data_IF_858519019408
#
_entry.id   IF_858519019408
#
_cell.length_a   1.000
_cell.length_b   1.000
_cell.length_c   1.000
_cell.angle_alpha   90.00
_cell.angle_beta   90.00
_cell.angle_gamma   90.00
#
_symmetry.space_group_name_H-M   'P 1'
#
loop_
_entity.id
_entity.type
_entity.pdbx_description
1 polymer ?
#
# COMPACT_ATOMS: atom_id res chain seq x y z
N UNK A 1 9.51 46.05 -11.92
CA UNK A 1 7.95 46.87 -11.83
C UNK A 1 7.56 46.85 -12.92
N UNK A 2 6.52 45.86 -13.47
CA UNK A 2 5.54 45.87 -14.41
C UNK A 2 4.11 45.00 -14.33
N UNK A 3 3.37 45.77 -13.93
CA UNK A 3 1.73 45.61 -13.93
C UNK A 3 1.41 44.56 -15.02
N UNK A 4 1.25 43.46 -14.30
CA UNK A 4 0.25 42.57 -15.59
C UNK A 4 -1.02 42.37 -15.42
N UNK A 5 -2.03 43.45 -15.64
CA UNK A 5 -3.28 43.92 -15.90
C UNK A 5 -4.43 42.61 -16.52
N UNK A 6 -4.86 41.71 -15.49
CA UNK A 6 -5.76 40.61 -16.38
C UNK A 6 -7.22 41.57 -17.09
N UNK A 7 -7.10 41.54 -18.27
CA UNK A 7 -8.61 42.25 -18.46
C UNK A 7 -9.79 41.04 -18.72
N UNK A 8 -10.56 41.56 -18.19
CA UNK A 8 -12.32 40.70 -17.99
C UNK A 8 -12.59 39.76 -19.72
N UNK A 9 -12.80 38.68 -19.46
CA UNK A 9 -13.39 37.82 -20.42
C UNK A 9 -14.87 37.50 -19.59
N UNK A 10 -15.94 38.11 -20.10
CA UNK A 10 -16.94 37.58 -19.43
C UNK A 10 -17.44 36.59 -20.30
N UNK A 11 -18.28 35.25 -20.08
CA UNK A 11 -19.02 34.21 -20.37
C UNK A 11 -20.14 34.55 -21.31
N UNK A 12 -20.47 34.36 -22.33
CA UNK A 12 -21.61 34.42 -22.97
C UNK A 12 -22.76 34.12 -22.39
N UNK A 13 -24.14 34.58 -22.03
CA UNK A 13 -24.93 34.52 -21.47
C UNK A 13 -25.57 33.58 -22.69
N UNK A 14 -26.39 33.27 -21.58
CA UNK A 14 -28.01 32.64 -23.15
C UNK A 14 -28.46 30.79 -23.00
N UNK A 15 -28.48 30.34 -22.48
CA UNK A 15 -29.49 29.21 -22.80
C UNK A 15 -30.45 28.61 -21.54
N UNK A 16 -31.37 29.09 -21.85
CA UNK A 16 -32.63 28.83 -20.77
C UNK A 16 -32.78 27.29 -20.30
N UNK A 17 -33.44 27.17 -18.87
CA UNK A 17 -33.30 25.92 -18.51
C UNK A 17 -34.69 25.52 -19.02
N UNK A 18 -34.44 24.23 -19.86
CA UNK A 18 -35.89 23.08 -20.11
C UNK A 18 -36.35 23.36 -19.10
N UNK A 19 -37.62 23.52 -18.57
CA UNK A 19 -38.91 23.27 -18.15
C UNK A 19 -39.52 21.96 -17.88
N UNK A 20 -38.70 20.89 -17.78
CA UNK A 20 -39.47 19.76 -18.04
C UNK A 20 -40.49 19.47 -16.69
N UNK A 21 -41.86 19.38 -17.14
CA UNK A 21 -42.29 19.69 -16.19
C UNK A 21 -42.76 17.95 -15.23
N UNK A 22 -42.64 17.44 -14.21
CA UNK A 22 -42.99 16.66 -13.33
C UNK A 22 -43.85 15.72 -13.64
N UNK A 23 -44.84 16.12 -14.02
CA UNK A 23 -45.78 15.33 -14.80
C UNK A 23 -45.99 14.46 -16.15
N UNK A 24 -45.60 15.04 -17.08
CA UNK A 24 -44.87 14.57 -18.18
C UNK A 24 -44.00 13.03 -18.29
N UNK A 25 -43.22 13.38 -16.98
CA UNK A 25 -42.42 12.45 -16.73
C UNK A 25 -42.95 10.52 -16.28
N UNK A 26 -43.92 10.90 -15.62
CA UNK A 26 -44.87 10.53 -14.87
C UNK A 26 -45.97 9.45 -15.80
N UNK A 27 -46.27 10.47 -17.15
CA UNK A 27 -47.53 9.60 -17.75
C UNK A 27 -46.97 8.91 -18.57
N UNK A 28 -45.70 9.39 -19.25
CA UNK A 28 -44.85 8.23 -20.23
C UNK A 28 -44.56 7.04 -19.76
N UNK A 29 -44.40 7.23 -18.52
CA UNK A 29 -44.18 5.94 -17.69
C UNK A 29 -45.07 4.49 -17.42
N UNK A 30 -46.40 5.12 -17.46
CA UNK A 30 -47.65 4.41 -17.32
C UNK A 30 -47.87 4.21 -18.68
N UNK A 31 -47.80 3.97 -19.37
CA UNK A 31 -48.60 3.54 -20.89
C UNK A 31 -47.50 2.72 -21.35
N UNK A 32 -47.13 1.81 -20.94
CA UNK A 32 -46.03 0.57 -21.51
C UNK A 32 -46.82 -0.87 -20.96
N UNK A 33 -47.84 -0.52 -19.98
CA UNK A 33 -48.15 -2.04 -19.05
C UNK A 33 -49.79 -1.93 -19.36
N UNK A 34 -50.09 -1.97 -20.77
CA UNK A 34 -51.77 -2.52 -20.74
C UNK A 34 -51.55 -3.10 -22.82
N UNK A 35 -51.47 -4.31 -22.18
CA UNK A 35 -51.57 -5.39 -23.49
C UNK A 35 -50.84 -6.74 -23.64
N UNK A 36 -52.05 -7.64 -22.92
CA UNK A 36 -52.23 -9.16 -23.23
C UNK A 36 -52.26 -10.06 -22.25
N UNK A 37 -53.56 -10.04 -21.99
CA UNK A 37 -54.09 -11.28 -21.21
C UNK A 37 -54.42 -12.28 -22.18
N UNK A 38 -53.58 -13.43 -22.10
CA UNK A 38 -53.60 -14.50 -22.53
C UNK A 38 -53.42 -16.04 -21.69
N UNK A 39 -54.36 -16.73 -20.62
CA UNK A 39 -54.14 -17.67 -19.96
C UNK A 39 -52.94 -18.86 -20.40
N UNK A 40 -51.87 -18.81 -19.95
CA UNK A 40 -50.88 -19.91 -19.92
C UNK A 40 -50.34 -20.26 -18.60
N UNK A 41 -50.63 -21.13 -17.49
CA UNK A 41 -50.03 -21.83 -16.81
C UNK A 41 -48.75 -21.86 -17.37
N UNK A 42 -47.97 -20.62 -16.51
CA UNK A 42 -46.17 -21.10 -16.54
C UNK A 42 -45.61 -21.59 -15.00
N UNK A 43 -45.34 -22.67 -14.82
CA UNK A 43 -45.17 -23.14 -13.40
C UNK A 43 -44.02 -22.16 -13.65
N UNK A 44 -43.44 -21.46 -12.56
CA UNK A 44 -42.45 -20.62 -12.06
C UNK A 44 -41.29 -21.19 -11.45
N UNK A 45 -40.13 -21.56 -12.26
CA UNK A 45 -39.18 -22.11 -11.96
C UNK A 45 -38.63 -21.06 -11.60
N UNK A 46 -38.46 -21.26 -10.24
CA UNK A 46 -37.50 -20.04 -9.57
C UNK A 46 -36.03 -20.18 -9.78
N UNK A 47 -35.36 -18.87 -10.62
CA UNK A 47 -34.76 -18.60 -11.18
C UNK A 47 -33.94 -18.56 -9.52
N UNK A 48 -32.75 -19.23 -9.39
CA UNK A 48 -31.98 -19.31 -7.60
C UNK A 48 -30.82 -18.26 -7.42
N UNK A 49 -31.43 -17.12 -6.83
CA UNK A 49 -31.14 -15.91 -6.77
C UNK A 49 -29.04 -16.03 -6.26
N UNK A 50 -28.44 -15.51 -7.20
CA UNK A 50 -27.02 -15.44 -6.55
C UNK A 50 -26.95 -15.43 -4.97
N UNK A 51 -27.11 -16.98 -4.23
CA UNK A 51 -26.58 -16.47 -2.79
C UNK A 51 -25.17 -15.75 -3.23
N UNK A 52 -24.58 -14.41 -2.21
CA UNK A 52 -23.76 -14.29 -1.85
C UNK A 52 -23.36 -15.13 -1.14
N UNK A 53 -22.28 -15.73 -1.77
CA UNK A 53 -20.77 -16.82 -0.72
C UNK A 53 -20.25 -15.38 0.09
N UNK A 54 -20.89 -15.46 1.12
CA UNK A 54 -20.25 -14.77 2.46
C UNK A 54 -19.16 -15.73 2.77
N UNK A 55 -18.03 -15.46 2.14
CA UNK A 55 -16.92 -15.88 2.00
C UNK A 55 -16.63 -15.55 3.77
N UNK A 56 -16.69 -16.86 4.32
CA UNK A 56 -16.05 -16.51 5.95
C UNK A 56 -14.72 -16.67 5.84
N UNK A 57 -13.90 -15.93 6.23
CA UNK A 57 -12.17 -16.24 6.17
C UNK A 57 -12.13 -17.02 7.17
N UNK A 58 -11.61 -18.32 6.23
CA UNK A 58 -11.52 -19.61 7.37
C UNK A 58 -10.44 -19.20 8.41
N UNK A 59 -9.87 -19.59 8.93
CA UNK A 59 -9.37 -19.47 10.45
C UNK A 59 -7.55 -20.03 10.02
N UNK A 60 -7.40 -20.08 9.15
CA UNK A 60 -5.60 -19.96 8.51
C UNK A 60 -5.41 -18.37 7.87
N UNK A 61 -6.08 -17.76 8.05
CA UNK A 61 -5.93 -16.25 6.75
C UNK A 61 -6.05 -15.07 7.77
N UNK A 62 -4.62 -15.03 8.87
CA UNK A 62 -4.48 -13.86 9.60
C UNK A 62 -3.43 -13.15 9.31
N UNK A 63 -3.36 -11.64 8.98
CA UNK A 63 -2.36 -11.03 8.34
C UNK A 63 -1.19 -11.53 9.06
N UNK A 64 0.07 -11.62 8.69
CA UNK A 64 1.08 -11.65 8.66
C UNK A 64 2.21 -10.02 9.10
N UNK A 65 1.92 -9.65 10.60
CA UNK A 65 2.59 -8.50 10.60
C UNK A 65 4.09 -8.58 11.38
N UNK A 66 4.50 -7.66 9.97
CA UNK A 66 6.22 -7.73 10.33
C UNK A 66 6.35 -6.11 10.57
N UNK A 67 7.54 -5.92 11.69
CA UNK A 67 8.25 -4.33 11.60
C UNK A 67 9.06 -4.16 11.22
N UNK A 68 9.46 -3.17 10.25
CA UNK A 68 10.22 -2.10 8.65
C UNK A 68 11.46 -2.64 9.51
N UNK A 69 12.50 -3.35 9.67
CA UNK A 69 13.95 -3.46 10.25
C UNK A 69 14.77 -1.89 10.33
N UNK A 70 14.20 -1.13 9.94
CA UNK A 70 14.61 0.57 8.94
C UNK A 70 14.82 1.06 11.08
N UNK A 71 13.80 0.47 11.58
CA UNK A 71 13.39 1.16 13.08
C UNK A 71 14.44 0.36 14.03
N UNK A 72 14.89 -0.63 13.30
CA UNK A 72 15.35 -1.61 14.34
C UNK A 72 17.40 -1.45 14.39
N UNK A 73 17.93 -0.37 13.36
CA UNK A 73 19.03 -0.73 12.96
C UNK A 73 20.31 -0.26 14.03
N UNK A 74 19.35 -0.07 15.22
CA UNK A 74 20.54 0.49 16.19
C UNK A 74 21.21 -0.99 17.03
N UNK A 75 20.45 -2.07 16.63
CA UNK A 75 20.63 -3.46 16.99
C UNK A 75 21.20 -4.18 15.59
N UNK A 76 22.05 -5.49 16.49
CA UNK A 76 22.48 -6.32 15.46
C UNK A 76 21.21 -7.27 14.95
N UNK A 77 21.63 -8.21 14.50
CA UNK A 77 20.75 -9.10 13.51
C UNK A 77 19.89 -9.55 14.98
N UNK A 78 20.74 -10.51 16.03
CA UNK A 78 19.95 -11.56 17.10
C UNK A 78 19.43 -10.58 18.03
N UNK A 79 19.54 -9.35 18.36
CA UNK A 79 18.97 -8.53 19.08
C UNK A 79 17.51 -8.44 18.52
N UNK A 80 17.99 -7.60 17.08
CA UNK A 80 16.86 -7.44 16.44
C UNK A 80 15.41 -7.88 16.22
N UNK A 81 15.85 -9.50 15.89
CA UNK A 81 14.97 -10.66 16.06
C UNK A 81 14.32 -10.95 17.39
N UNK A 82 15.14 -11.34 18.63
CA UNK A 82 14.29 -10.88 20.03
C UNK A 82 14.03 -9.86 20.32
N UNK A 83 13.88 -8.77 19.98
CA UNK A 83 13.37 -7.43 20.01
C UNK A 83 11.76 -7.40 19.77
N UNK A 84 12.09 -7.82 18.24
CA UNK A 84 10.65 -8.32 17.09
C UNK A 84 9.90 -9.03 17.80
N UNK A 85 10.55 -10.08 18.34
CA UNK A 85 9.34 -11.16 18.77
C UNK A 85 8.87 -11.23 20.22
N UNK A 86 9.65 -10.19 21.13
CA UNK A 86 9.01 -9.91 21.84
C UNK A 86 8.27 -8.91 22.34
N UNK A 87 7.74 -7.91 21.49
CA UNK A 87 6.89 -6.79 21.18
C UNK A 87 6.12 -7.55 20.20
N UNK A 88 5.84 -9.05 20.03
CA UNK A 88 4.52 -9.90 19.42
C UNK A 88 4.51 -9.88 17.85
N UNK A 89 5.34 -9.13 17.03
CA UNK A 89 5.38 -9.20 15.64
C UNK A 89 5.40 -10.48 15.30
N UNK A 90 4.88 -11.18 13.77
CA UNK A 90 5.07 -12.19 13.14
C UNK A 90 6.20 -12.63 12.45
N UNK A 91 6.97 -11.17 12.43
CA UNK A 91 7.83 -10.97 10.93
C UNK A 91 8.49 -9.77 11.08
N UNK A 92 10.00 -9.85 10.26
CA UNK A 92 10.13 -8.68 10.24
C UNK A 92 10.98 -8.21 8.48
N UNK A 93 10.27 -6.97 8.09
CA UNK A 93 10.98 -6.64 7.03
C UNK A 93 11.74 -5.88 6.98
N UNK A 94 12.66 -6.71 6.46
CA UNK A 94 14.49 -6.64 6.17
C UNK A 94 14.52 -5.84 5.35
N UNK A 95 15.57 -4.64 5.67
CA UNK A 95 16.08 -3.81 4.75
C UNK A 95 17.38 -3.91 3.83
N UNK A 96 17.02 -4.39 3.06
CA UNK A 96 18.32 -4.77 1.97
C UNK A 96 18.70 -3.65 0.81
N UNK A 97 19.41 -2.36 1.11
CA UNK A 97 19.30 -1.18 0.61
C UNK A 97 21.01 -0.69 1.14
N UNK A 98 21.65 0.13 0.63
CA UNK A 98 22.16 0.90 0.90
C UNK A 98 21.74 1.27 2.52
N UNK A 99 22.78 1.39 3.67
CA UNK A 99 22.52 2.19 4.79
C UNK A 99 21.73 1.21 5.42
N UNK A 100 21.22 0.25 5.08
CA UNK A 100 20.55 -0.79 6.14
C UNK A 100 20.57 -1.94 6.34
N UNK A 101 20.16 -2.93 7.05
CA UNK A 101 20.73 -3.86 7.66
C UNK A 101 21.36 -4.42 7.29
N UNK A 102 20.89 -4.69 6.05
CA UNK A 102 21.76 -5.68 4.98
C UNK A 102 22.22 -4.88 3.99
N UNK A 103 23.37 -4.62 3.67
CA UNK A 103 24.29 -4.21 2.49
C UNK A 103 23.94 -4.86 1.34
N UNK A 104 23.37 -4.40 -0.34
CA UNK A 104 23.19 -5.22 -1.45
C UNK A 104 24.18 -5.77 -1.70
N UNK A 105 25.56 -5.09 -2.06
CA UNK A 105 26.55 -5.83 -2.03
C UNK A 105 27.19 -7.38 -1.37
N UNK A 106 26.51 -7.28 -0.12
CA UNK A 106 26.66 -8.54 1.34
C UNK A 106 25.73 -9.61 1.32
N UNK A 107 24.84 -8.89 0.06
CA UNK A 107 23.50 -9.73 0.69
C UNK A 107 23.24 -11.46 0.75
N UNK A 108 24.65 -12.07 -0.26
CA UNK A 108 24.69 -13.40 -0.22
C UNK A 108 25.35 -13.96 1.23
N UNK A 109 25.95 -13.08 2.04
CA UNK A 109 26.52 -13.15 2.93
C UNK A 109 25.70 -12.58 4.35
N UNK A 110 24.94 -11.57 4.22
CA UNK A 110 24.52 -11.10 5.55
C UNK A 110 22.73 -11.17 5.56
N UNK A 111 22.28 -11.51 4.37
CA UNK A 111 20.84 -11.60 4.66
C UNK A 111 20.63 -13.12 5.20
N UNK A 112 21.38 -14.50 5.03
CA UNK A 112 20.59 -15.54 5.94
C UNK A 112 21.15 -15.37 7.01
N UNK A 113 22.07 -14.72 7.10
CA UNK A 113 22.42 -14.09 9.11
C UNK A 113 21.38 -13.64 9.36
N UNK A 114 20.76 -12.49 8.67
CA UNK A 114 19.45 -12.12 9.54
C UNK A 114 18.40 -12.57 9.20
N UNK A 115 17.86 -13.70 8.59
CA UNK A 115 16.64 -14.08 8.42
C UNK A 115 16.95 -15.47 9.05
N UNK A 116 18.16 -15.73 9.51
CA UNK A 116 18.57 -17.45 10.82
C UNK A 116 17.71 -16.68 12.20
N UNK A 117 18.83 -15.61 12.54
CA UNK A 117 18.21 -15.00 13.93
C UNK A 117 16.77 -14.67 13.80
N UNK A 118 15.83 -14.00 12.35
CA UNK A 118 14.40 -14.15 12.88
C UNK A 118 13.58 -16.22 12.88
N UNK A 119 14.53 -16.42 12.28
CA UNK A 119 13.82 -17.83 12.88
C UNK A 119 14.15 -18.44 13.92
N UNK A 120 15.38 -18.44 14.21
CA UNK A 120 15.62 -18.82 15.54
C UNK A 120 14.74 -17.95 16.61
N UNK A 121 14.16 -16.75 16.42
CA UNK A 121 13.42 -16.30 17.69
C UNK A 121 12.24 -16.53 17.28
N UNK A 122 11.66 -17.67 16.79
CA UNK A 122 10.55 -17.97 16.35
C UNK A 122 9.26 -17.35 15.33
N UNK A 123 10.54 -16.25 14.25
CA UNK A 123 9.18 -15.83 13.44
C UNK A 123 9.53 -15.69 12.24
N UNK A 124 9.33 -15.17 11.03
CA UNK A 124 9.66 -15.27 9.72
C UNK A 124 9.97 -13.67 8.79
N UNK A 125 10.15 -14.01 8.14
CA UNK A 125 10.87 -12.76 6.92
C UNK A 125 9.88 -13.27 5.69
N UNK A 126 9.13 -12.67 5.91
CA UNK A 126 7.73 -12.55 4.52
C UNK A 126 8.18 -11.52 3.35
N UNK A 127 8.89 -10.72 3.72
CA UNK A 127 9.38 -9.23 2.56
C UNK A 127 10.65 -9.02 3.33
N UNK A 128 11.56 -7.98 2.43
CA UNK A 128 12.40 -7.61 2.63
C UNK A 128 12.18 -6.00 1.91
N UNK A 129 12.72 -4.54 2.13
CA UNK A 129 12.59 -3.57 1.33
C UNK A 129 13.93 -3.40 1.33
N UNK A 130 13.53 -3.06 -0.37
CA UNK A 130 15.56 -2.76 -1.08
C UNK A 130 15.11 -1.63 -1.82
N UNK A 131 15.96 -1.15 -2.54
CA UNK A 131 16.19 -0.13 -3.34
C UNK A 131 16.18 -0.18 -4.85
N UNK A 132 15.63 -1.50 -5.60
CA UNK A 132 15.77 -2.16 -6.51
C UNK A 132 15.04 -1.28 -7.30
N UNK A 133 15.11 -0.31 -8.72
CA UNK A 133 14.84 0.55 -9.41
C UNK A 133 15.20 -0.55 -10.81
N UNK A 134 15.68 -1.25 -11.20
CA UNK A 134 16.11 -1.57 -12.54
C UNK A 134 16.43 -2.78 -12.54
N UNK A 135 16.01 -3.96 -13.38
CA UNK A 135 16.70 -5.40 -13.01
C UNK A 135 17.94 -5.79 -13.55
N UNK A 136 18.15 -4.50 -14.65
CA UNK A 136 20.31 -4.44 -15.19
C UNK A 136 21.50 -3.92 -14.09
N UNK A 137 20.81 -3.84 -13.00
CA UNK A 137 21.67 -3.35 -11.84
C UNK A 137 22.20 -4.70 -11.44
N UNK A 138 23.39 -4.11 -11.15
CA UNK A 138 24.62 -5.74 -10.93
C UNK A 138 24.45 -5.96 -9.63
N UNK A 139 23.63 -5.56 -8.65
CA UNK A 139 23.50 -5.83 -7.56
C UNK A 139 21.58 -6.93 -7.40
N UNK A 140 20.78 -6.21 -8.03
CA UNK A 140 19.27 -6.68 -7.92
C UNK A 140 19.54 -8.24 -8.53
N UNK A 141 19.87 -8.95 -9.43
CA UNK A 141 19.13 -10.24 -9.66
C UNK A 141 20.30 -10.95 -8.26
N UNK A 142 21.16 -10.75 -7.40
CA UNK A 142 21.93 -11.16 -6.49
C UNK A 142 21.42 -11.24 -5.11
N UNK A 143 20.52 -9.97 -5.14
CA UNK A 143 19.47 -9.80 -4.28
C UNK A 143 18.63 -10.52 -4.11
N UNK A 144 17.32 -10.50 -5.17
CA UNK A 144 16.35 -11.62 -6.02
C UNK A 144 16.44 -13.17 -5.65
N UNK A 145 17.63 -13.67 -5.86
CA UNK A 145 18.31 -14.98 -6.15
C UNK A 145 18.57 -15.04 -4.30
N UNK A 146 19.22 -14.84 -3.58
CA UNK A 146 19.27 -14.87 -2.20
C UNK A 146 18.21 -14.62 -1.49
N UNK A 147 17.33 -13.61 -1.67
CA UNK A 147 16.06 -13.58 -0.80
C UNK A 147 14.88 -15.00 -1.21
N UNK A 148 15.12 -15.20 -2.77
CA UNK A 148 14.61 -16.09 -3.27
C UNK A 148 14.93 -17.80 -2.06
N UNK A 149 16.36 -18.09 -2.44
CA UNK A 149 16.95 -19.29 -2.02
C UNK A 149 16.23 -19.29 -0.16
N UNK A 150 15.89 -18.00 0.11
CA UNK A 150 15.71 -18.37 1.32
C UNK A 150 14.18 -18.28 2.06
N UNK A 151 13.28 -18.39 0.96
CA UNK A 151 11.93 -18.88 0.59
C UNK A 151 10.82 -17.55 1.39
N UNK A 152 12.10 -16.39 0.95
CA UNK A 152 11.10 -14.67 1.14
C UNK A 152 10.33 -14.50 -0.57
N UNK A 153 9.47 -14.30 -0.12
CA UNK A 153 8.53 -13.96 -2.00
C UNK A 153 7.83 -12.82 -2.04
N UNK A 154 8.44 -11.71 -0.88
CA UNK A 154 7.68 -10.56 -1.59
C UNK A 154 8.83 -9.41 -1.32
N UNK A 155 9.25 -8.29 -1.91
CA UNK A 155 10.06 -7.38 -1.97
C UNK A 155 9.52 -5.63 -2.46
N UNK A 156 9.68 -5.25 -1.50
CA UNK A 156 9.83 -3.64 -1.89
C UNK A 156 10.79 -3.04 -3.00
N UNK A 157 10.05 -2.36 -3.86
CA UNK A 157 11.49 -1.83 -5.05
C UNK A 157 11.24 -0.64 -4.67
N UNK A 158 12.60 -0.01 -5.05
CA UNK A 158 13.16 1.46 -4.72
C UNK A 158 11.70 2.46 -5.61
N UNK A 159 12.58 3.85 -5.35
CA UNK A 159 11.41 4.88 -5.70
C UNK A 159 11.93 5.37 -7.05
N UNK A 160 10.90 5.51 -8.13
CA UNK A 160 11.29 6.01 -9.64
C UNK A 160 10.86 7.31 -10.03
N UNK A 161 11.94 8.51 -10.09
CA UNK A 161 11.80 9.57 -10.14
C UNK A 161 10.98 10.00 -11.54
N UNK A 162 10.07 11.34 -11.94
CA UNK A 162 9.61 11.81 -13.53
C UNK A 162 11.00 12.10 -13.74
N UNK A 163 11.11 12.19 -14.93
CA UNK A 163 11.79 13.23 -15.43
C UNK A 163 11.48 14.55 -16.35
N UNK A 164 12.01 15.50 -15.40
CA UNK A 164 11.38 16.91 -15.94
C UNK A 164 11.41 17.69 -17.61
N UNK A 165 11.79 16.43 -18.13
CA UNK A 165 12.23 16.75 -19.45
C UNK A 165 11.95 16.27 -20.71
N UNK A 166 10.82 15.31 -20.15
CA UNK A 166 9.90 14.27 -20.52
C UNK A 166 8.41 14.76 -20.22
N UNK A 167 7.37 14.31 -21.18
CA UNK A 167 6.22 14.18 -20.69
C UNK A 167 5.94 13.06 -19.99
N UNK A 168 4.70 13.49 -19.31
CA UNK A 168 4.03 12.13 -18.34
C UNK A 168 4.03 11.07 -18.77
N UNK A 169 3.13 10.83 -20.15
CA UNK A 169 3.23 9.68 -20.80
C UNK A 169 4.42 8.81 -21.15
N UNK A 170 5.41 9.97 -21.52
CA UNK A 170 6.86 9.41 -21.48
C UNK A 170 7.60 8.82 -20.41
N UNK A 171 7.58 9.65 -19.27
CA UNK A 171 8.09 8.85 -18.12
C UNK A 171 7.33 7.76 -17.57
N UNK A 172 5.87 7.57 -17.87
CA UNK A 172 5.25 6.28 -17.49
C UNK A 172 5.65 5.08 -18.31
N UNK A 173 5.45 5.34 -19.64
CA UNK A 173 6.52 4.33 -20.95
C UNK A 173 7.71 3.69 -20.47
N UNK A 174 8.47 4.64 -19.83
CA UNK A 174 9.96 4.39 -19.35
C UNK A 174 9.73 3.59 -17.82
N UNK A 175 8.59 4.07 -17.15
CA UNK A 175 8.55 3.24 -15.86
C UNK A 175 8.00 1.76 -16.34
N UNK A 176 6.87 1.69 -17.34
CA UNK A 176 6.57 0.73 -17.84
C UNK A 176 7.94 -0.55 -18.26
N UNK A 177 8.11 -0.02 -18.88
CA UNK A 177 9.42 -1.21 -19.59
C UNK A 177 10.47 -1.42 -18.34
N UNK A 178 10.76 -0.49 -17.47
CA UNK A 178 11.62 -0.76 -16.12
C UNK A 178 10.80 -2.01 -15.55
N UNK A 179 9.56 -2.19 -15.09
CA UNK A 179 9.04 -2.43 -14.11
C UNK A 179 8.33 -4.08 -14.88
N UNK A 180 8.34 -4.32 -16.34
CA UNK A 180 7.90 -5.18 -17.40
C UNK A 180 9.69 -6.05 -17.21
N UNK A 181 10.98 -5.64 -17.07
CA UNK A 181 11.78 -6.16 -17.30
C UNK A 181 12.28 -6.98 -15.62
N UNK A 182 11.92 -6.05 -14.48
CA UNK A 182 11.89 -6.77 -13.40
C UNK A 182 10.57 -7.31 -13.07
N UNK A 183 9.86 -7.76 -13.40
CA UNK A 183 8.29 -8.88 -13.82
C UNK A 183 9.39 -10.17 -14.01
N UNK A 184 10.12 -10.06 -15.45
CA UNK A 184 10.49 -11.04 -15.99
C UNK A 184 11.58 -11.44 -15.04
N UNK A 185 12.68 -10.89 -14.30
CA UNK A 185 13.38 -11.39 -13.45
C UNK A 185 13.15 -12.13 -12.37
N UNK A 186 12.02 -11.43 -11.56
CA UNK A 186 11.05 -11.49 -10.55
C UNK A 186 10.39 -13.50 -10.42
N UNK A 187 10.15 -13.44 -11.79
CA UNK A 187 9.20 -14.78 -12.16
C UNK A 187 10.38 -15.72 -12.29
N UNK A 188 11.88 -15.74 -12.83
CA UNK A 188 12.50 -16.19 -12.73
C UNK A 188 13.13 -17.14 -11.88
N UNK A 189 13.45 -16.07 -10.12
CA UNK A 189 13.18 -16.02 -8.71
C UNK A 189 11.94 -16.28 -8.29
N UNK A 190 10.74 -16.35 -8.83
CA UNK A 190 9.39 -16.64 -8.15
C UNK A 190 9.37 -15.82 -6.57
N UNK A 191 9.61 -14.54 -6.81
CA UNK A 191 9.57 -13.67 -6.29
C UNK A 191 8.63 -12.46 -6.70
N UNK A 192 7.55 -11.81 -5.68
CA UNK A 192 6.87 -10.62 -6.33
C UNK A 192 7.80 -9.84 -6.14
N UNK A 193 7.71 -8.40 -6.86
CA UNK A 193 8.17 -6.90 -6.74
C UNK A 193 7.11 -6.26 -6.35
N UNK A 194 6.99 -5.29 -5.55
CA UNK A 194 6.20 -4.13 -5.06
C UNK A 194 6.55 -2.73 -4.95
N UNK A 195 5.98 -1.91 -6.01
CA UNK A 195 6.36 -0.61 -5.37
C UNK A 195 4.95 0.20 -4.58
N UNK A 196 5.97 0.64 -3.76
CA UNK A 196 4.94 1.57 -2.73
C UNK A 196 4.80 2.90 -3.60
N UNK A 197 3.02 3.10 -3.38
CA UNK A 197 2.98 4.46 -3.50
C UNK A 197 3.29 5.33 -2.68
N UNK A 198 4.10 6.37 -2.44
CA UNK A 198 4.67 7.22 -1.66
C UNK A 198 4.77 8.86 -1.86
N UNK A 199 3.86 9.29 -1.22
CA UNK A 199 3.75 11.18 -1.42
C UNK A 199 5.17 11.97 -1.87
N UNK A 200 4.51 13.07 -2.89
CA UNK A 200 5.69 13.77 -3.52
C UNK A 200 5.64 13.38 -4.57
N UNK A 201 6.70 14.08 -5.28
CA UNK A 201 7.05 13.77 -6.82
C UNK A 201 7.54 12.91 -7.44
N UNK A 202 7.30 11.37 -6.49
CA UNK A 202 7.89 10.11 -7.10
C UNK A 202 6.85 9.37 -8.11
N UNK A 203 6.97 8.43 -8.97
CA UNK A 203 5.65 7.65 -9.75
C UNK A 203 5.13 7.20 -8.43
N UNK A 204 3.90 6.82 -8.76
CA UNK A 204 2.99 6.21 -7.83
C UNK A 204 2.52 7.03 -6.49
N UNK A 205 3.06 8.40 -6.42
CA UNK A 205 2.51 9.24 -5.37
C UNK A 205 1.16 9.51 -5.29
N UNK A 206 0.69 9.66 -6.91
CA UNK A 206 -0.93 9.88 -7.60
C UNK A 206 -0.89 8.57 -7.74
N UNK A 207 -2.21 7.59 -7.14
CA UNK A 207 -1.87 6.25 -6.92
C UNK A 207 -2.29 5.98 -8.82
N UNK A 208 -3.10 6.74 -9.64
CA UNK A 208 -3.78 6.74 -10.90
C UNK A 208 -2.40 6.48 -11.45
N UNK A 209 -1.23 6.54 -11.69
CA UNK A 209 0.21 6.18 -13.01
C UNK A 209 0.44 4.76 -12.26
N UNK A 210 0.40 4.55 -11.10
CA UNK A 210 0.64 3.14 -10.51
C UNK A 210 -0.16 2.10 -10.85
N UNK A 211 -1.52 2.51 -10.45
CA UNK A 211 -2.25 2.15 -11.69
C UNK A 211 -2.64 1.76 -13.06
N UNK A 212 -2.30 2.95 -13.87
CA UNK A 212 -2.03 2.81 -15.36
C UNK A 212 -0.91 1.73 -15.55
N UNK A 213 0.41 2.11 -15.00
CA UNK A 213 1.27 1.03 -15.77
C UNK A 213 1.16 -0.57 -14.80
N UNK A 214 0.83 -0.52 -13.41
CA UNK A 214 0.77 -2.29 -13.44
C UNK A 214 -0.55 -2.60 -14.34
N UNK A 215 -1.41 -1.78 -14.63
CA UNK A 215 -2.96 -2.60 -15.52
C UNK A 215 -2.39 -3.00 -16.97
N UNK A 216 -1.52 -1.72 -17.74
CA UNK A 216 -0.87 -2.62 -19.01
C UNK A 216 -0.15 -3.94 -18.57
N UNK A 217 1.07 -3.85 -17.55
CA UNK A 217 1.85 -4.98 -16.96
C UNK A 217 1.42 -6.27 -16.96
N UNK A 218 0.25 -6.13 -15.84
CA UNK A 218 -0.79 -7.47 -15.52
C UNK A 218 0.06 -8.33 -15.59
N UNK A 219 1.15 -8.55 -14.51
CA UNK A 219 1.79 -9.41 -14.44
C UNK A 219 1.43 -9.82 -12.79
N UNK A 220 1.76 -11.10 -12.48
CA UNK A 220 1.76 -11.36 -10.77
C UNK A 220 2.57 -11.50 -10.28
N UNK A 221 4.27 -11.11 -10.88
CA UNK A 221 5.33 -10.60 -10.18
C UNK A 221 6.00 -9.60 -10.22
N UNK A 222 4.82 -8.71 -10.37
CA UNK A 222 4.75 -6.97 -9.90
C UNK A 222 3.46 -6.28 -9.11
N UNK A 223 3.44 -5.80 -8.32
CA UNK A 223 2.45 -5.21 -7.59
C UNK A 223 2.65 -3.79 -6.85
N UNK A 224 1.57 -3.55 -6.07
CA UNK A 224 2.39 -2.74 -5.11
C UNK A 224 2.08 -3.24 -3.76
N UNK A 225 3.44 -2.23 -3.37
CA UNK A 225 3.12 -2.47 -1.79
C UNK A 225 1.71 -0.96 -1.15
N UNK A 226 0.82 -1.39 -1.06
CA UNK A 226 -0.33 -0.22 -0.58
C UNK A 226 -0.08 0.60 0.70
N UNK A 227 0.45 1.87 0.71
CA UNK A 227 0.49 2.99 1.59
C UNK A 227 -0.56 3.55 1.44
N UNK A 228 -1.64 3.02 2.69
CA UNK A 228 -3.01 4.09 3.09
C UNK A 228 -2.44 5.58 3.74
N UNK A 229 -1.52 5.66 4.33
CA UNK A 229 -0.86 7.22 4.84
C UNK A 229 -0.64 7.92 3.81
N UNK A 230 0.36 7.25 2.60
CA UNK A 230 0.85 8.20 1.37
C UNK A 230 -0.72 7.97 0.44
N UNK A 231 -1.64 7.02 0.12
CA UNK A 231 -3.07 7.55 -0.48
C UNK A 231 -3.72 8.34 0.40
N UNK A 232 -3.82 8.49 1.31
CA UNK A 232 -5.01 9.54 2.18
C UNK A 232 -3.82 11.30 2.19
N UNK A 233 -2.64 10.94 2.02
CA UNK A 233 -1.96 12.37 1.84
C UNK A 233 -2.17 12.88 0.65
N UNK A 234 -2.30 12.23 -0.76
CA UNK A 234 -2.49 12.78 -1.87
C UNK A 234 -3.80 12.82 -2.85
N UNK A 235 -4.59 11.38 -2.11
CA UNK A 235 -5.90 11.40 -2.59
C UNK A 235 -7.07 11.90 -1.57
N UNK A 236 -6.67 12.26 -0.41
CA UNK A 236 -7.73 12.73 0.68
C UNK A 236 -8.80 11.85 0.80
N UNK A 237 -10.06 12.57 0.32
CA UNK A 237 -11.14 11.51 0.85
C UNK A 237 -11.31 10.66 -0.88
N UNK A 238 -10.49 10.55 -1.80
CA UNK A 238 -10.71 10.15 -2.86
C UNK A 238 -9.98 8.13 -2.86
N UNK A 239 -9.37 8.66 -1.41
CA UNK A 239 -8.36 7.39 -1.64
C UNK A 239 -9.14 6.04 -1.48
N UNK A 240 -10.45 5.93 -1.47
CA UNK A 240 -10.97 4.51 -1.37
C UNK A 240 -11.24 4.29 -2.75
N UNK A 241 -11.52 5.21 -3.84
CA UNK A 241 -11.58 4.64 -4.95
C UNK A 241 -10.21 4.51 -5.78
N UNK A 242 -9.42 5.22 -5.64
CA UNK A 242 -7.83 4.81 -5.77
C UNK A 242 -7.37 3.02 -5.33
N UNK A 243 -7.90 2.54 -4.07
CA UNK A 243 -7.95 1.21 -3.16
C UNK A 243 -8.65 0.41 -4.03
N UNK A 244 -9.90 0.89 -4.57
CA UNK A 244 -10.56 -0.06 -5.67
C UNK A 244 -10.09 -0.35 -7.01
N UNK A 245 -9.35 0.94 -7.40
CA UNK A 245 -8.86 0.41 -8.85
C UNK A 245 -7.37 -0.47 -8.52
N UNK A 246 -6.43 -0.20 -7.51
CA UNK A 246 -5.23 -1.02 -7.69
C UNK A 246 -5.42 -2.17 -6.68
N UNK A 247 -6.72 -2.87 -6.18
CA UNK A 247 -6.96 -3.81 -5.27
C UNK A 247 -6.24 -4.83 -6.07
N UNK A 248 -6.24 -5.26 -7.16
CA UNK A 248 -5.97 -6.70 -7.94
C UNK A 248 -4.25 -6.61 -7.94
N UNK A 249 -3.81 -5.35 -8.08
CA UNK A 249 -2.14 -5.16 -7.71
C UNK A 249 -1.74 -5.19 -6.30
N UNK A 250 -2.14 -5.08 -4.95
CA UNK A 250 -1.55 -5.24 -4.15
C UNK A 250 -1.29 -6.66 -3.56
N UNK A 251 0.05 -6.74 -3.12
CA UNK A 251 0.71 -7.84 -2.93
C UNK A 251 1.67 -7.30 -1.41
N UNK A 252 1.54 -6.50 -1.02
CA UNK A 252 1.84 -6.20 0.68
C UNK A 252 1.04 -4.51 0.66
N UNK A 253 1.05 -4.43 2.39
CA UNK A 253 0.61 -3.37 2.91
C UNK A 253 1.69 -2.98 4.13
N UNK A 254 1.41 -1.35 3.74
CA UNK A 254 2.41 -0.09 4.69
C UNK A 254 1.59 0.44 5.80
N UNK A 255 1.60 -0.12 6.86
CA UNK A 255 0.50 0.71 7.99
C UNK A 255 1.36 1.85 8.72
N UNK A 256 0.63 3.24 9.06
CA UNK A 256 1.36 4.32 9.58
C UNK A 256 0.42 5.20 9.31
N UNK A 257 0.63 6.45 10.52
CA UNK A 257 -0.35 7.24 10.54
C UNK A 257 -0.16 8.52 10.19
N UNK A 258 -0.56 9.52 10.13
CA UNK A 258 -0.51 11.16 10.37
C UNK A 258 -1.62 12.03 10.84
N UNK A 259 -0.92 13.32 11.02
CA UNK A 259 -1.83 14.47 11.19
C UNK A 259 -1.51 15.42 10.13
N UNK A 260 -2.05 16.19 10.02
CA UNK A 260 -2.00 17.68 9.23
C UNK A 260 -1.41 18.99 10.19
N UNK A 261 -0.12 19.15 10.15
CA UNK A 261 0.31 19.96 11.23
C UNK A 261 1.28 21.72 10.35
N UNK A 262 0.98 22.15 10.88
CA UNK A 262 1.58 23.92 10.31
C UNK A 262 3.18 24.13 10.72
N UNK A 263 4.04 23.89 10.24
CA UNK A 263 5.40 23.96 10.03
C UNK A 263 6.03 24.79 9.43
N UNK A 264 5.96 25.98 10.30
CA UNK A 264 6.92 27.05 9.54
C UNK A 264 6.05 28.13 8.18
N UNK A 265 4.56 27.87 8.53
CA UNK A 265 3.53 28.92 7.77
C UNK A 265 3.14 27.53 6.91
N UNK A 266 3.94 26.42 6.70
CA UNK A 266 3.37 25.45 5.56
C UNK A 266 2.71 24.30 5.89
N UNK A 267 1.30 23.30 6.06
CA UNK A 267 1.19 22.41 5.98
C UNK A 267 1.78 21.29 5.41
N UNK A 268 2.33 20.04 6.65
CA UNK A 268 3.32 19.16 6.70
C UNK A 268 1.88 18.07 7.26
N UNK A 269 2.36 16.80 6.02
CA UNK A 269 1.84 15.49 6.66
C UNK A 269 2.88 15.09 8.02
N UNK A 270 2.48 15.07 8.89
CA UNK A 270 3.38 14.63 10.42
C UNK A 270 3.21 13.19 10.80
N UNK A 271 4.23 12.42 10.49
CA UNK A 271 3.18 11.12 11.13
C UNK A 271 3.28 11.02 12.51
N UNK A 272 2.19 10.54 13.30
CA UNK A 272 1.88 10.43 14.70
C UNK A 272 1.76 8.81 14.98
N UNK A 273 2.14 8.74 16.22
CA UNK A 273 1.43 7.35 16.82
C UNK A 273 0.26 6.56 16.26
N UNK A 274 0.29 5.21 15.81
CA UNK A 274 -0.92 4.62 14.90
C UNK A 274 -2.47 4.50 15.83
N UNK A 275 -3.35 5.18 15.30
CA UNK A 275 -4.39 5.65 15.96
C UNK A 275 -4.47 6.86 16.62
N UNK A 276 -3.80 7.65 16.52
CA UNK A 276 -3.41 9.09 17.10
C UNK A 276 -4.19 10.12 15.72
N UNK A 277 -3.57 9.68 14.69
CA UNK A 277 -3.99 10.55 13.05
C UNK A 277 -5.35 10.69 12.77
N UNK A 278 -5.07 10.55 11.18
CA UNK A 278 -6.37 11.08 10.47
C UNK A 278 -6.98 10.29 9.72
N UNK A 279 -6.11 8.91 9.68
CA UNK A 279 -6.40 7.72 9.07
C UNK A 279 -7.99 6.81 9.57
N UNK A 280 -8.75 6.91 8.67
CA UNK A 280 -9.67 6.44 8.76
C UNK A 280 -9.70 4.71 8.65
N UNK A 281 -8.81 3.95 9.82
CA UNK A 281 -8.64 2.73 9.69
C UNK A 281 -9.97 1.60 9.33
N UNK A 282 -10.80 2.11 9.91
CA UNK A 282 -12.45 1.53 10.29
C UNK A 282 -12.72 1.44 9.02
N UNK A 283 -12.58 2.03 8.07
CA UNK A 283 -13.18 2.35 6.64
C UNK A 283 -11.96 1.50 5.86
N UNK A 284 -10.73 1.45 6.14
CA UNK A 284 -10.14 1.22 4.95
C UNK A 284 -9.63 -0.64 5.52
N UNK A 285 -9.68 -0.87 6.96
CA UNK A 285 -9.60 -2.62 7.53
C UNK A 285 -11.21 -2.81 6.96
N UNK A 286 -12.19 -2.12 6.91
CA UNK A 286 -13.45 -2.66 6.06
C UNK A 286 -13.32 -3.05 4.99
N UNK A 287 -12.95 -2.23 3.68
CA UNK A 287 -12.65 -2.36 2.83
C UNK A 287 -11.71 -3.39 2.44
N UNK A 288 -10.75 -3.87 2.94
CA UNK A 288 -9.64 -4.81 2.59
C UNK A 288 -10.10 -6.20 2.76
N UNK A 289 -11.53 -6.39 4.08
CA UNK A 289 -12.48 -7.39 3.95
C UNK A 289 -13.04 -7.71 3.09
N UNK A 290 -13.61 -6.41 2.40
CA UNK A 290 -14.73 -7.03 1.55
C UNK A 290 -14.17 -6.80 0.21
N UNK A 291 -12.77 -6.55 -0.02
CA UNK A 291 -11.93 -7.02 -0.91
C UNK A 291 -10.97 -8.87 -1.17
N UNK A 292 -11.77 -8.98 -0.22
CA UNK A 292 -10.38 -10.10 0.42
C UNK A 292 -9.53 -10.05 0.01
N UNK A 293 -8.11 -8.94 0.48
CA UNK A 293 -7.32 -8.57 0.55
C UNK A 293 -6.80 -9.18 1.77
N UNK A 294 -5.71 -10.17 1.56
CA UNK A 294 -5.00 -10.57 2.74
C UNK A 294 -3.76 -10.90 2.54
N UNK A 295 -2.59 -10.02 2.64
CA UNK A 295 -1.36 -9.57 2.02
C UNK A 295 -0.33 -9.66 3.71
N UNK A 296 0.97 -9.64 3.38
CA UNK A 296 2.01 -9.74 4.39
C UNK A 296 1.96 -7.60 4.30
N UNK A 297 1.57 -7.33 6.02
CA UNK A 297 2.00 -5.96 6.41
C UNK A 297 3.32 -5.55 7.13
N UNK A 298 4.01 -4.57 6.81
CA UNK A 298 4.56 -3.53 7.44
C UNK A 298 4.69 -2.78 8.37
N UNK A 299 4.38 -2.49 9.43
CA UNK A 299 4.77 -1.58 10.05
C UNK A 299 5.43 -0.71 10.33
N UNK A 300 5.14 0.83 9.72
CA UNK A 300 6.40 2.19 9.87
C UNK A 300 6.23 2.47 11.25
N UNK A 301 7.47 2.70 11.66
CA UNK A 301 7.68 3.91 12.80
C UNK A 301 8.25 5.40 12.71
N UNK A 302 7.32 6.36 11.69
CA UNK A 302 8.45 7.09 11.53
C UNK A 302 7.81 8.48 12.02
N UNK A 303 7.14 8.77 13.20
CA UNK A 303 7.44 9.39 14.20
C UNK A 303 8.52 9.89 15.22
N UNK A 304 8.35 11.06 15.74
CA UNK A 304 10.00 11.02 16.64
C UNK A 304 10.25 9.93 17.42
N UNK A 305 11.50 8.98 17.65
CA UNK A 305 11.82 8.15 18.19
C UNK A 305 13.81 8.11 18.48
N UNK A 306 13.94 9.05 19.03
CA UNK A 306 15.17 9.22 19.05
C UNK A 306 16.21 8.71 17.63
N UNK A 307 15.66 9.00 16.40
CA UNK A 307 16.83 8.87 15.72
C UNK A 307 16.18 7.38 14.81
N UNK A 308 15.48 6.54 15.78
CA UNK A 308 14.99 5.11 15.22
C UNK A 308 13.79 5.63 13.85
N UNK A 309 13.59 6.34 13.99
CA UNK A 309 12.26 6.50 12.47
C UNK A 309 12.79 6.86 11.59
N UNK A 310 14.27 7.22 11.32
CA UNK A 310 15.12 7.60 10.49
C UNK A 310 16.62 6.31 10.07
N UNK A 311 16.28 5.15 10.83
CA UNK A 311 17.08 4.34 10.72
C UNK A 311 19.11 4.62 11.58
N UNK A 312 18.53 5.51 12.69
CA UNK A 312 19.94 5.77 13.14
C UNK A 312 20.31 4.35 13.62
N UNK A 313 21.49 4.24 13.83
CA UNK A 313 22.80 3.14 14.52
C UNK A 313 22.69 3.16 15.96
N UNK A 314 22.40 4.53 16.22
CA UNK A 314 22.43 4.70 18.18
C UNK A 314 21.10 5.53 17.89
N UNK A 315 20.26 5.78 19.34
CA UNK A 315 19.50 5.84 19.72
C UNK A 315 19.91 7.74 20.95
N UNK A 316 18.91 8.79 20.60
CA UNK A 316 18.67 9.64 21.75
C UNK A 316 17.90 9.46 22.83
N UNK A 317 17.20 8.57 22.59
CA UNK A 317 15.96 8.55 24.19
C UNK A 317 16.61 7.12 24.06
N UNK A 318 15.78 6.69 25.81
CA UNK A 318 15.88 5.28 26.00
C UNK A 318 15.62 4.36 25.31
N UNK A 319 15.93 2.66 25.41
CA UNK A 319 15.42 1.93 24.13
C UNK A 319 14.50 1.09 24.63
N UNK A 320 13.84 1.69 26.04
CA UNK A 320 13.08 0.75 26.51
C UNK A 320 11.46 1.45 26.32
N UNK A 321 11.55 2.80 25.90
CA UNK A 321 10.80 3.61 25.46
C UNK A 321 10.38 3.51 23.59
N UNK A 322 11.36 3.64 23.60
CA UNK A 322 11.00 3.26 21.71
C UNK A 322 10.93 1.81 21.67
N UNK A 323 11.02 1.05 22.44
CA UNK A 323 10.45 -0.25 22.01
C UNK A 323 9.03 -0.48 22.63
N UNK A 324 8.67 0.44 23.88
CA UNK A 324 7.29 0.08 24.01
C UNK A 324 6.25 1.26 23.19
N UNK A 325 6.61 2.04 22.24
CA UNK A 325 5.87 3.15 21.71
C UNK A 325 5.77 2.00 20.14
N UNK A 326 6.66 1.07 20.00
CA UNK A 326 6.31 0.49 18.27
C UNK A 326 5.23 -0.89 19.38
N UNK A 327 5.47 -0.87 20.69
CA UNK A 327 4.46 -2.21 20.86
C UNK A 327 3.16 -1.49 21.04
N UNK A 328 2.87 -0.53 21.47
CA UNK A 328 1.97 0.13 21.87
C UNK A 328 0.65 -0.38 20.53
N UNK A 329 1.72 0.65 19.03
CA UNK A 329 1.11 0.52 17.52
C UNK A 329 0.94 -0.86 16.82
N UNK A 330 1.86 -1.61 17.39
CA UNK A 330 1.51 -3.06 17.02
C UNK A 330 0.26 -3.66 17.75
N UNK A 331 -0.25 -2.78 19.22
CA UNK A 331 -1.44 -3.77 19.79
C UNK A 331 -2.41 -2.75 19.32
N UNK A 332 -2.30 -1.50 19.29
CA UNK A 332 -3.68 -0.69 18.26
C UNK A 332 -3.86 -1.15 17.21
N UNK A 333 -2.68 -1.60 16.49
CA UNK A 333 -3.27 -2.23 15.12
C UNK A 333 -4.12 -3.57 15.14
N UNK A 334 -3.93 -4.22 16.21
CA UNK A 334 -4.30 -5.77 16.61
C UNK A 334 -5.46 -5.28 17.00
N UNK A 335 -5.69 -4.19 18.04
CA UNK A 335 -6.84 -3.86 18.24
C UNK A 335 -8.08 -3.56 17.13
N UNK A 336 -7.94 -2.59 16.11
CA UNK A 336 -8.46 -1.99 15.52
C UNK A 336 -8.68 -3.37 14.13
N UNK A 337 -8.20 -4.46 14.04
CA UNK A 337 -7.88 -5.65 13.26
C UNK A 337 -9.15 -6.53 13.77
N UNK A 338 -9.21 -6.79 15.14
CA UNK A 338 -10.18 -7.45 15.79
C UNK A 338 -11.89 -7.06 15.66
N UNK A 339 -11.41 -5.31 15.86
CA UNK A 339 -12.82 -5.16 15.52
C UNK A 339 -13.39 -4.90 14.12
N UNK A 340 -12.26 -5.11 12.89
CA UNK A 340 -12.79 -5.19 11.54
C UNK A 340 -13.44 -6.40 11.49
N UNK A 341 -12.71 -7.29 11.92
CA UNK A 341 -13.34 -8.97 12.50
C UNK A 341 -12.37 -10.07 10.77
N UNK A 342 -10.83 -9.37 11.23
CA UNK A 342 -9.89 -9.39 10.41
C UNK A 342 -8.77 -10.49 11.17
N UNK A 343 -9.42 -10.61 12.51
CA UNK A 343 -8.62 -11.39 13.56
C UNK A 343 -9.29 -11.70 14.46
N UNK A 344 -8.47 -12.77 15.60
CA UNK A 344 -9.72 -13.17 16.43
C UNK A 344 -9.26 -12.51 17.96
#
# INVERSE_FOLDING_TARGET
MSVLIFDNCKPPIDKEPMKTNRREFIINSLLMTAGLSSAGTIRANSIPQPRDKQTSISESEVFKISIFSKHLQWLNYTEMAQVAAQMGFDGVDITVRPGGHVLPERVAEDLPKAVDAVRKAGMNVYMITSAITDADEPTTENILKTASALGITHYRTGWLNYNSQKSIEDNLKDFETKLVKLAELNKKYSISGEYQNHSGEYFGAPIWDLYNVLSHINSPWIGSQYDILHATVEGANAWPIGLKAIKPYIKSIDIKDFQWTKKEGKWVAEIVPLGEGLIDFKNYLNSLKVYGINVPVSIHFEYSLGGAEHGATSLTIDRADVIKAMQNDLNNFKVMLRSAGLSK
#
